data_IF_593627400259
#
_entry.id   IF_593627400259
#
_cell.length_a   1.000
_cell.length_b   1.000
_cell.length_c   1.000
_cell.angle_alpha   90.00
_cell.angle_beta   90.00
_cell.angle_gamma   90.00
#
_symmetry.space_group_name_H-M   'P 1'
#
loop_
_entity.id
_entity.type
_entity.pdbx_description
1 polymer ?
#
# COMPACT_ATOMS: atom_id res chain seq x y z
N UNK A 1 -2.22 11.44 4.54
CA UNK A 1 -0.98 10.07 4.85
C UNK A 1 -0.18 11.22 4.20
N UNK A 2 1.15 11.52 4.20
CA UNK A 2 2.08 11.60 3.13
C UNK A 2 3.35 10.08 3.10
N UNK A 3 3.94 10.18 1.98
CA UNK A 3 4.91 9.16 1.34
C UNK A 3 5.66 9.09 2.38
N UNK A 4 6.26 7.81 2.28
CA UNK A 4 7.46 7.99 3.92
C UNK A 4 7.53 6.93 5.17
N UNK A 5 8.11 6.65 5.70
CA UNK A 5 8.40 5.82 6.91
C UNK A 5 7.17 5.22 7.40
N UNK A 6 6.30 6.24 8.00
CA UNK A 6 5.19 5.68 8.90
C UNK A 6 3.94 4.95 7.83
N UNK A 7 4.12 5.51 6.46
CA UNK A 7 3.51 4.95 5.48
C UNK A 7 3.72 3.68 5.27
N UNK A 8 5.06 3.52 4.89
CA UNK A 8 5.58 2.24 4.68
C UNK A 8 5.98 1.14 6.35
N UNK A 9 5.22 1.87 7.22
CA UNK A 9 5.53 0.76 8.44
C UNK A 9 3.73 0.12 8.16
N UNK A 10 3.28 1.29 8.06
CA UNK A 10 1.52 0.62 8.28
C UNK A 10 1.41 -0.17 7.28
N UNK A 11 1.95 -0.20 5.74
CA UNK A 11 1.67 -1.33 4.57
C UNK A 11 2.05 -2.43 5.02
N UNK A 12 3.82 -2.36 5.56
CA UNK A 12 4.66 -3.58 6.38
C UNK A 12 3.67 -4.43 7.20
N UNK A 13 3.17 -3.72 8.34
CA UNK A 13 1.96 -4.42 9.53
C UNK A 13 0.57 -4.92 8.68
N UNK A 14 0.19 -3.74 8.36
CA UNK A 14 -1.26 -4.25 8.01
C UNK A 14 -1.53 -4.77 6.53
N UNK A 15 -0.89 -4.84 6.11
CA UNK A 15 -1.07 -5.40 4.31
C UNK A 15 0.44 -6.92 4.36
N UNK A 16 1.50 -6.23 4.48
CA UNK A 16 2.21 -7.67 4.62
C UNK A 16 2.37 -8.81 5.90
N UNK A 17 2.01 -8.22 6.74
CA UNK A 17 1.41 -8.98 8.36
C UNK A 17 3.00 -8.84 8.65
N UNK A 18 3.84 -8.32 8.59
CA UNK A 18 5.21 -8.21 9.77
C UNK A 18 4.54 -7.75 10.60
N UNK A 19 5.25 -7.66 11.62
CA UNK A 19 5.80 -7.47 13.11
C UNK A 19 6.06 -5.72 12.71
N UNK A 20 5.51 -4.60 13.45
CA UNK A 20 6.30 -3.79 13.28
C UNK A 20 6.97 -3.20 14.73
N UNK A 21 7.92 -2.76 15.27
CA UNK A 21 8.66 -2.02 16.32
C UNK A 21 9.48 -1.02 16.01
N UNK A 22 9.42 0.31 16.39
CA UNK A 22 10.49 1.67 16.78
C UNK A 22 10.79 1.53 14.94
N UNK A 23 9.46 1.50 13.82
CA UNK A 23 10.21 1.87 12.72
C UNK A 23 10.80 1.04 11.63
N UNK A 24 10.70 -0.63 12.10
CA UNK A 24 11.82 -1.64 11.98
C UNK A 24 10.71 -2.81 12.03
N UNK A 25 11.29 -3.84 10.67
CA UNK A 25 9.95 -4.87 10.77
C UNK A 25 11.06 -6.14 11.77
N UNK A 26 10.02 -6.80 12.55
CA UNK A 26 10.54 -7.85 13.39
C UNK A 26 10.19 -9.40 13.44
N UNK A 27 11.30 -9.91 13.93
CA UNK A 27 11.23 -11.50 13.63
C UNK A 27 11.81 -11.99 14.67
N UNK A 28 11.53 -12.60 16.01
CA UNK A 28 11.93 -13.21 16.54
C UNK A 28 12.97 -11.95 17.42
N UNK A 29 14.50 -12.74 17.41
CA UNK A 29 15.15 -11.32 18.03
C UNK A 29 15.70 -10.34 16.75
N UNK A 30 15.37 -10.74 15.65
CA UNK A 30 15.89 -10.43 14.17
C UNK A 30 15.42 -9.04 14.13
N UNK A 31 15.87 -7.73 14.04
CA UNK A 31 15.27 -6.67 13.54
C UNK A 31 15.60 -6.25 11.75
N UNK A 32 15.11 -5.52 11.02
CA UNK A 32 15.68 -5.45 9.35
C UNK A 32 14.76 -4.07 9.36
N UNK A 33 15.40 -2.73 8.44
CA UNK A 33 14.66 -2.02 7.66
C UNK A 33 13.29 -2.12 7.43
N UNK A 34 12.54 -0.78 7.08
CA UNK A 34 11.30 -1.37 6.52
C UNK A 34 11.37 -0.89 4.75
N UNK A 35 11.18 -1.59 3.66
CA UNK A 35 11.56 -1.16 2.74
C UNK A 35 10.50 -0.23 2.17
N UNK A 36 10.81 0.78 0.99
CA UNK A 36 9.90 2.23 1.28
C UNK A 36 8.71 1.96 -0.23
N UNK A 37 7.87 1.16 0.61
CA UNK A 37 6.73 0.88 -0.58
C UNK A 37 6.02 1.90 -0.72
N UNK A 38 5.99 2.94 -0.30
CA UNK A 38 4.98 4.07 -0.74
C UNK A 38 5.76 5.00 -1.52
N UNK A 39 7.13 4.73 -1.78
CA UNK A 39 8.14 5.56 -2.74
C UNK A 39 9.07 4.96 -3.54
N UNK A 40 9.03 3.58 -3.74
CA UNK A 40 9.50 2.72 -4.48
C UNK A 40 8.62 1.53 -5.32
N UNK A 41 8.58 1.66 -6.99
CA UNK A 41 7.49 1.12 -7.61
C UNK A 41 7.59 -0.79 -7.37
N UNK A 42 9.16 -1.25 -7.08
CA UNK A 42 9.56 -2.69 -7.31
C UNK A 42 9.03 -3.14 -5.82
N UNK A 43 9.24 -2.30 -4.68
CA UNK A 43 8.47 -2.29 -3.34
C UNK A 43 7.08 -2.17 -3.42
N UNK A 44 6.58 -1.45 -3.84
CA UNK A 44 5.14 -1.42 -4.11
C UNK A 44 4.55 -2.35 -4.61
N UNK A 45 5.08 -3.07 -5.43
CA UNK A 45 4.49 -4.03 -6.35
C UNK A 45 4.68 -5.23 -5.67
N UNK A 46 4.97 -5.55 -4.61
CA UNK A 46 4.97 -6.49 -3.66
C UNK A 46 3.67 -6.73 -2.78
N UNK A 47 3.20 -4.86 -2.58
CA UNK A 47 1.97 -4.96 -2.21
C UNK A 47 1.15 -5.49 -2.61
N UNK A 48 0.82 -5.01 -4.17
CA UNK A 48 0.02 -5.68 -5.02
C UNK A 48 0.07 -6.97 -5.31
N UNK A 49 1.07 -7.48 -5.34
CA UNK A 49 0.92 -8.92 -4.98
C UNK A 49 0.29 -9.42 -4.11
N UNK A 50 1.03 -9.35 -2.36
CA UNK A 50 -0.08 -9.55 -1.58
C UNK A 50 -1.53 -9.88 -1.53
N UNK A 51 -1.91 -8.40 -1.66
CA UNK A 51 -3.72 -8.46 -1.46
C UNK A 51 -4.62 -9.10 -2.63
N UNK A 52 -3.66 -9.51 -3.41
CA UNK A 52 -4.28 -10.63 -4.55
C UNK A 52 -5.49 -10.40 -5.21
N UNK A 53 -6.23 -9.12 -5.32
CA UNK A 53 -7.59 -9.49 -5.93
C UNK A 53 -7.16 -8.69 -7.24
N UNK A 54 -8.49 -8.30 -8.65
CA UNK A 54 -8.47 -7.95 -9.54
C UNK A 54 -7.75 -6.18 -8.98
N UNK A 55 -6.79 -6.08 -9.91
CA UNK A 55 -5.59 -4.56 -9.43
C UNK A 55 -5.96 -3.88 -10.78
N UNK A 56 -6.18 -2.48 -10.25
CA UNK A 56 -5.71 -1.41 -11.77
C UNK A 56 -5.42 -0.38 -11.37
N UNK A 57 -4.62 -0.31 -12.26
CA UNK A 57 -4.00 1.23 -12.11
C UNK A 57 -3.86 2.03 -13.34
N UNK A 58 -4.26 3.25 -13.04
CA UNK A 58 -4.24 4.60 -14.81
C UNK A 58 -3.50 5.32 -14.23
N UNK A 59 -2.36 5.47 -15.10
CA UNK A 59 -2.25 7.08 -15.51
C UNK A 59 -2.67 8.15 -16.08
N UNK A 60 -3.24 9.33 -15.14
CA UNK A 60 -3.92 10.20 -16.00
C UNK A 60 -3.23 11.37 -16.52
N UNK A 61 -2.81 10.94 -17.84
CA UNK A 61 -2.42 12.42 -18.57
C UNK A 61 -2.97 13.59 -18.53
N UNK A 62 -2.22 14.66 -18.32
CA UNK A 62 -3.41 16.22 -18.17
C UNK A 62 -4.33 16.61 -17.25
N UNK A 63 -4.08 15.71 -15.80
CA UNK A 63 -4.63 16.05 -14.53
C UNK A 63 -3.87 16.39 -13.49
N UNK A 64 -4.03 17.51 -12.35
CA UNK A 64 -2.90 17.45 -11.92
C UNK A 64 -2.87 16.57 -10.94
N UNK A 65 -3.91 14.99 -10.81
CA UNK A 65 -3.46 14.30 -10.00
C UNK A 65 -2.96 12.92 -10.99
N UNK A 66 -1.90 12.62 -11.17
CA UNK A 66 -1.10 11.54 -12.37
C UNK A 66 -1.34 9.78 -11.98
N UNK A 67 -1.78 9.94 -10.72
CA UNK A 67 -2.11 8.47 -11.06
C UNK A 67 -3.17 8.09 -9.69
N UNK A 68 -3.99 7.09 -10.62
CA UNK A 68 -4.73 6.48 -9.44
C UNK A 68 -4.46 4.94 -9.54
N UNK A 69 -4.93 4.17 -8.17
CA UNK A 69 -4.73 2.77 -8.02
C UNK A 69 -5.60 2.03 -7.60
N UNK A 70 -6.61 1.07 -7.92
CA UNK A 70 -7.97 0.38 -7.30
C UNK A 70 -7.47 -1.24 -7.15
N UNK A 71 -8.03 -1.43 -6.19
CA UNK A 71 -8.20 -2.70 -5.59
C UNK A 71 -9.32 -2.99 -5.38
N UNK A 72 -9.85 -4.18 -6.54
CA UNK A 72 -11.29 -4.83 -6.82
C UNK A 72 -11.63 -6.27 -6.08
N UNK A 73 -12.76 -6.31 -5.47
CA UNK A 73 -13.18 -7.47 -4.60
C UNK A 73 -14.55 -7.21 -4.74
N UNK A 74 -14.88 -8.60 -5.69
CA UNK A 74 -16.27 -8.99 -5.50
C UNK A 74 -16.95 -7.72 -6.25
N UNK A 75 -16.91 -7.02 -7.21
CA UNK A 75 -17.07 -5.97 -8.47
C UNK A 75 -16.94 -4.00 -7.05
N UNK A 76 -16.59 -4.75 -5.71
CA UNK A 76 -16.35 -3.06 -5.17
C UNK A 76 -14.99 -3.21 -5.26
N UNK A 77 -14.46 -1.24 -5.29
CA UNK A 77 -13.03 -1.16 -5.66
C UNK A 77 -12.90 0.22 -4.45
N UNK A 78 -11.38 -0.29 -4.08
CA UNK A 78 -10.76 0.72 -2.97
C UNK A 78 -9.84 1.55 -3.97
N UNK A 79 -10.32 2.82 -4.68
CA UNK A 79 -9.68 3.73 -5.21
C UNK A 79 -8.68 4.54 -4.10
N UNK A 80 -7.58 5.11 -4.74
CA UNK A 80 -7.07 6.19 -4.37
C UNK A 80 -6.22 6.93 -5.36
N UNK A 81 -5.69 7.67 -4.98
CA UNK A 81 -5.18 9.19 -6.12
C UNK A 81 -4.07 9.68 -5.77
N UNK A 82 -2.70 9.90 -6.26
CA UNK A 82 -1.31 10.82 -5.68
C UNK A 82 -0.54 10.98 -7.17
N UNK A 83 0.36 11.51 -6.83
CA UNK A 83 1.36 12.29 -7.74
C UNK A 83 2.39 11.22 -8.19
N UNK A 84 2.37 9.99 -7.41
CA UNK A 84 2.81 8.62 -7.56
C UNK A 84 2.13 7.44 -7.94
N UNK A 85 3.13 6.36 -8.54
CA UNK A 85 2.13 5.05 -8.44
C UNK A 85 2.31 4.29 -7.00
N UNK A 86 3.33 4.53 -6.83
CA UNK A 86 3.52 3.65 -5.51
C UNK A 86 2.95 4.03 -4.03
N UNK A 87 2.71 5.06 -4.16
CA UNK A 87 1.61 6.15 -3.16
C UNK A 87 0.20 6.04 -3.69
N UNK A 88 0.03 6.14 -4.71
CA UNK A 88 -1.38 5.31 -4.67
C UNK A 88 -1.43 4.11 -4.75
N UNK A 89 -0.64 3.49 -5.19
CA UNK A 89 -0.81 1.63 -4.69
C UNK A 89 -0.87 1.88 -2.61
N UNK A 90 -0.32 2.20 -2.00
CA UNK A 90 -0.23 2.27 -0.58
C UNK A 90 -1.54 2.88 -0.19
N UNK A 91 -1.98 3.59 -0.70
CA UNK A 91 -3.20 4.37 -0.13
C UNK A 91 -4.24 3.18 0.12
N UNK A 92 -4.13 3.19 -1.96
CA UNK A 92 -5.70 2.23 -2.30
C UNK A 92 -5.55 0.94 -1.24
N UNK A 93 -4.16 -0.05 -1.25
CA UNK A 93 -4.26 -1.48 -0.24
C UNK A 93 -4.49 -1.06 1.36
N UNK A 94 -3.76 0.22 1.65
CA UNK A 94 -4.63 0.23 3.33
C UNK A 94 -6.04 0.61 3.26
N UNK A 95 -6.57 1.39 2.34
CA UNK A 95 -7.90 1.34 1.97
C UNK A 95 -9.08 -0.23 2.00
N UNK A 96 -8.35 -0.80 1.37
CA UNK A 96 -8.84 -2.45 1.11
C UNK A 96 -8.76 -3.14 2.21
N UNK A 97 -7.71 -3.23 3.17
CA UNK A 97 -7.38 -4.08 4.22
C UNK A 97 -7.83 -3.97 4.98
N UNK A 98 -8.25 -2.85 5.77
CA UNK A 98 -9.09 -2.35 6.14
C UNK A 98 -10.44 -2.68 6.29
N UNK A 99 -10.79 -2.99 5.49
CA UNK A 99 -12.57 -3.18 5.61
C UNK A 99 -12.47 -4.75 5.08
N UNK A 100 -11.30 -5.32 5.42
CA UNK A 100 -11.19 -6.90 5.04
C UNK A 100 -11.28 -7.08 6.89
N UNK A 101 -10.62 -6.88 7.57
CA UNK A 101 -10.53 -6.98 8.60
C UNK A 101 -11.78 -6.77 9.97
N UNK A 102 -12.87 -6.52 9.08
CA UNK A 102 -14.10 -5.90 9.81
C UNK A 102 -14.36 -4.74 10.58
N UNK A 103 -13.73 -3.90 10.29
CA UNK A 103 -14.43 -2.31 11.11
C UNK A 103 -15.09 -1.62 10.16
N UNK A 104 -15.98 -1.52 9.60
CA UNK A 104 -17.16 -1.19 8.75
C UNK A 104 -18.45 -1.03 9.84
#
# INVERSE_FOLDING_TARGET
MKPGAELDALIAEKILGYKVHDGRKVRGTLSSGIPPYSRDIEWAWQVVKELSPEYKIQSNKGLEICFSAAFMKNGRGKLAYSESAPMAICIAALKAGYEMEGLG
#
